data_IF_251403164428
#
_entry.id   IF_251403164428
#
_cell.length_a   1.000
_cell.length_b   1.000
_cell.length_c   1.000
_cell.angle_alpha   90.00
_cell.angle_beta   90.00
_cell.angle_gamma   90.00
#
_symmetry.space_group_name_H-M   'P 1'
#
loop_
_entity.id
_entity.type
_entity.pdbx_description
1 polymer ?
#
# COMPACT_ATOMS: atom_id res chain seq x y z
N UNK A 1 -8.21 -44.43 -61.98
CA UNK A 1 -6.74 -44.82 -62.12
C UNK A 1 -6.08 -43.98 -60.98
N UNK A 2 -5.64 -45.07 -59.50
CA UNK A 2 -4.15 -45.35 -59.59
C UNK A 2 -3.08 -44.21 -59.41
N UNK A 3 -2.66 -44.24 -58.52
CA UNK A 3 -1.76 -45.09 -57.08
C UNK A 3 -1.04 -44.14 -56.27
N UNK A 4 -1.46 -44.05 -54.85
CA UNK A 4 -0.86 -44.71 -53.74
C UNK A 4 0.82 -44.15 -54.07
N UNK A 5 0.80 -44.24 -52.14
CA UNK A 5 2.33 -44.30 -51.39
C UNK A 5 3.97 -44.01 -51.49
N UNK A 6 4.26 -43.12 -50.92
CA UNK A 6 5.46 -44.14 -49.63
C UNK A 6 5.69 -43.12 -48.39
N UNK A 7 6.00 -44.45 -47.72
CA UNK A 7 5.81 -44.38 -46.42
C UNK A 7 7.28 -44.38 -45.37
N UNK A 8 7.61 -43.38 -44.45
CA UNK A 8 8.76 -43.80 -43.18
C UNK A 8 10.31 -44.77 -43.52
N UNK A 9 10.87 -44.96 -42.39
CA UNK A 9 11.71 -44.29 -41.13
C UNK A 9 12.81 -44.50 -40.99
N UNK A 10 13.95 -44.26 -40.34
CA UNK A 10 14.57 -44.96 -39.54
C UNK A 10 15.34 -43.58 -38.01
N UNK A 11 15.04 -44.35 -37.20
CA UNK A 11 15.78 -45.51 -36.64
C UNK A 11 17.37 -45.40 -36.34
N UNK A 12 17.77 -44.99 -34.88
CA UNK A 12 18.87 -45.43 -34.58
C UNK A 12 18.54 -45.87 -32.56
N UNK A 13 18.78 -46.44 -31.91
CA UNK A 13 18.44 -47.42 -30.70
C UNK A 13 20.42 -47.11 -30.13
N UNK A 14 19.97 -47.71 -28.80
CA UNK A 14 21.27 -48.27 -28.09
C UNK A 14 22.35 -47.44 -27.74
N UNK A 15 22.85 -47.38 -26.47
CA UNK A 15 23.58 -48.02 -25.70
C UNK A 15 23.49 -47.83 -24.43
N UNK A 16 23.07 -48.93 -23.46
CA UNK A 16 23.22 -48.71 -22.15
C UNK A 16 24.75 -48.96 -21.61
N UNK A 17 25.47 -48.33 -20.59
CA UNK A 17 26.12 -48.76 -19.47
C UNK A 17 26.57 -48.37 -18.30
N UNK A 18 25.91 -49.02 -17.31
CA UNK A 18 26.94 -49.45 -15.89
C UNK A 18 26.46 -49.20 -15.00
N UNK A 19 26.44 -49.24 -13.99
CA UNK A 19 26.37 -48.57 -12.43
C UNK A 19 27.99 -48.80 -11.83
N UNK A 20 27.77 -47.64 -11.05
CA UNK A 20 29.08 -48.75 -9.85
C UNK A 20 28.16 -48.03 -8.54
N UNK A 21 28.26 -49.20 -7.27
CA UNK A 21 28.24 -48.69 -6.06
C UNK A 21 28.55 -47.57 -4.80
N UNK A 22 27.07 -47.55 -3.70
CA UNK A 22 27.70 -47.10 -3.17
C UNK A 22 28.97 -47.05 -2.14
N UNK A 23 30.44 -46.23 -1.90
CA UNK A 23 30.56 -45.88 -0.97
C UNK A 23 30.57 -45.01 -0.17
N UNK A 24 30.52 -44.75 1.34
CA UNK A 24 30.55 -44.05 2.17
C UNK A 24 31.81 -43.79 2.54
N UNK A 25 31.95 -42.36 3.07
CA UNK A 25 33.32 -41.76 3.61
C UNK A 25 33.82 -40.12 3.31
N UNK A 26 34.27 -39.23 3.67
CA UNK A 26 34.06 -38.01 3.94
C UNK A 26 35.18 -37.15 3.09
N UNK A 27 34.97 -36.20 2.70
CA UNK A 27 36.31 -34.91 2.33
C UNK A 27 35.43 -33.83 2.01
N UNK A 28 35.88 -32.44 2.26
CA UNK A 28 35.32 -31.32 2.36
C UNK A 28 36.30 -30.97 0.87
N UNK A 29 35.85 -29.74 0.11
CA UNK A 29 36.31 -28.48 -0.29
C UNK A 29 35.27 -27.75 -1.29
N UNK A 30 35.51 -26.35 -1.56
CA UNK A 30 35.48 -25.52 -2.36
C UNK A 30 34.11 -25.69 -3.06
N UNK A 31 33.44 -24.82 -3.07
CA UNK A 31 32.49 -24.13 -4.36
C UNK A 31 31.78 -22.76 -4.13
N UNK A 32 32.35 -21.29 -3.90
CA UNK A 32 31.48 -20.23 -4.36
C UNK A 32 30.53 -20.37 -4.91
N UNK A 33 29.25 -20.19 -4.01
CA UNK A 33 28.57 -19.34 -5.07
C UNK A 33 27.43 -18.84 -3.97
N UNK A 34 28.45 -17.57 -3.52
CA UNK A 34 28.11 -16.09 -2.56
C UNK A 34 27.40 -15.58 -3.55
N UNK A 35 26.04 -14.72 -3.09
CA UNK A 35 25.39 -13.74 -3.90
C UNK A 35 24.30 -14.16 -4.44
N UNK A 36 23.31 -14.53 -3.65
CA UNK A 36 21.90 -13.89 -3.77
C UNK A 36 21.01 -12.73 -2.78
N UNK A 37 20.83 -11.94 -2.70
CA UNK A 37 20.99 -10.38 -2.47
C UNK A 37 20.01 -10.08 -1.33
N UNK A 38 20.35 -10.18 -0.17
CA UNK A 38 19.52 -9.69 0.47
C UNK A 38 20.17 -8.32 0.68
N UNK A 39 19.82 -7.34 -0.40
CA UNK A 39 20.18 -5.76 -0.31
C UNK A 39 18.97 -5.21 0.48
N UNK A 40 19.99 -5.14 1.98
CA UNK A 40 19.14 -4.52 3.14
C UNK A 40 19.34 -3.15 3.22
N UNK A 41 18.26 -2.07 3.19
CA UNK A 41 17.92 -1.16 3.49
C UNK A 41 19.09 -0.66 4.35
N UNK A 42 19.49 0.57 2.94
CA UNK A 42 20.38 2.06 3.30
C UNK A 42 20.16 2.96 3.56
N UNK A 43 18.45 2.96 3.51
CA UNK A 43 18.30 4.88 3.22
C UNK A 43 17.21 5.14 4.81
N UNK A 44 18.09 5.18 5.99
CA UNK A 44 17.69 5.82 7.17
C UNK A 44 18.53 6.39 7.98
N UNK A 45 19.05 7.08 7.40
CA UNK A 45 20.45 7.95 8.38
C UNK A 45 20.14 9.76 7.72
N UNK A 46 19.03 10.16 8.25
CA UNK A 46 19.19 11.69 7.87
C UNK A 46 17.86 12.41 9.22
N UNK A 47 18.00 11.72 9.86
CA UNK A 47 16.83 12.27 11.30
C UNK A 47 17.40 12.71 12.35
N UNK A 48 18.81 13.63 12.07
CA UNK A 48 19.24 13.45 13.20
C UNK A 48 19.80 14.63 14.13
N UNK A 49 18.62 16.29 13.17
CA UNK A 49 19.30 17.73 13.81
C UNK A 49 18.32 18.27 14.06
N UNK A 50 17.08 18.11 13.66
CA UNK A 50 15.64 19.51 14.07
C UNK A 50 14.60 18.54 15.23
N UNK A 51 15.48 18.78 16.45
CA UNK A 51 15.03 18.43 17.78
C UNK A 51 14.61 19.22 18.48
N UNK A 52 14.02 20.82 18.28
CA UNK A 52 13.74 21.92 18.62
C UNK A 52 11.76 21.86 18.76
N UNK A 53 11.10 21.59 19.66
CA UNK A 53 9.72 21.61 19.40
C UNK A 53 8.73 20.39 20.60
N UNK A 54 10.18 20.21 21.72
CA UNK A 54 9.26 19.17 23.00
C UNK A 54 7.75 19.54 22.99
N UNK A 55 6.86 19.05 23.51
CA UNK A 55 5.52 18.29 24.09
C UNK A 55 4.49 17.66 23.42
N UNK A 56 4.78 18.11 21.94
CA UNK A 56 3.29 17.26 21.30
C UNK A 56 3.86 16.14 20.26
N UNK A 57 5.24 15.83 20.17
CA UNK A 57 5.55 15.12 19.13
C UNK A 57 6.04 13.76 19.72
N UNK A 58 6.07 13.55 21.07
CA UNK A 58 6.35 12.42 22.05
C UNK A 58 4.77 11.46 21.94
N UNK A 59 3.34 12.54 21.75
CA UNK A 59 2.56 11.44 21.29
C UNK A 59 2.43 11.05 19.90
N UNK A 60 2.82 11.78 19.32
CA UNK A 60 2.83 11.56 17.64
C UNK A 60 3.74 10.04 17.41
N UNK A 61 5.33 10.35 17.49
CA UNK A 61 5.93 9.31 17.65
C UNK A 61 5.92 8.14 18.18
N UNK A 62 5.26 8.41 19.09
CA UNK A 62 4.76 6.64 19.35
C UNK A 62 3.71 6.02 18.59
N UNK A 63 3.38 6.69 18.27
CA UNK A 63 2.58 6.10 17.27
C UNK A 63 2.76 6.16 15.70
N UNK A 64 4.00 6.43 15.05
CA UNK A 64 5.00 6.28 14.24
C UNK A 64 5.71 4.92 14.25
N UNK A 65 5.53 4.48 15.57
CA UNK A 65 6.32 3.13 15.20
C UNK A 65 5.92 1.70 13.97
N UNK A 66 6.69 2.03 13.07
CA UNK A 66 6.21 1.70 11.38
C UNK A 66 5.91 0.50 11.02
N UNK A 67 5.86 -0.13 12.42
CA UNK A 67 4.79 -1.41 12.77
C UNK A 67 3.94 -1.59 13.90
N UNK A 68 2.59 -1.75 13.87
CA UNK A 68 1.90 -1.33 15.09
C UNK A 68 1.67 -3.07 15.87
N UNK A 69 0.88 -3.43 17.38
CA UNK A 69 1.56 -4.81 17.63
C UNK A 69 0.78 -5.52 16.84
N UNK A 70 -0.09 -5.44 16.20
CA UNK A 70 -1.08 -6.05 15.46
C UNK A 70 -0.35 -6.40 14.00
N UNK A 71 0.69 -6.16 14.15
CA UNK A 71 1.69 -6.14 12.44
C UNK A 71 1.43 -5.28 11.21
N UNK A 72 0.09 -4.17 11.80
CA UNK A 72 -0.02 -3.64 10.71
C UNK A 72 0.73 -2.19 10.44
N UNK A 73 1.22 -1.80 8.86
CA UNK A 73 2.02 -1.11 8.70
C UNK A 73 1.00 0.18 9.15
N UNK A 74 1.90 0.93 9.87
CA UNK A 74 1.56 2.58 10.12
C UNK A 74 2.16 4.12 9.08
N UNK A 75 0.87 4.47 8.65
CA UNK A 75 1.25 5.58 7.63
C UNK A 75 0.56 7.12 8.29
N UNK A 76 1.68 7.43 8.36
CA UNK A 76 1.44 9.02 8.82
C UNK A 76 1.04 9.95 8.23
N UNK A 77 1.70 10.10 6.30
CA UNK A 77 1.95 11.32 6.14
C UNK A 77 1.61 10.75 5.07
N UNK A 78 1.89 11.71 3.49
CA UNK A 78 1.69 11.50 2.23
C UNK A 78 2.10 10.29 1.78
N UNK A 79 3.71 10.87 1.87
CA UNK A 79 5.02 10.01 1.03
C UNK A 79 4.28 8.70 1.03
N UNK A 80 4.51 8.08 2.10
CA UNK A 80 4.04 6.73 2.92
C UNK A 80 2.79 6.15 2.65
N UNK A 81 2.11 6.80 2.06
CA UNK A 81 0.16 6.45 2.06
C UNK A 81 0.23 5.99 0.73
N UNK A 82 1.03 7.06 -0.25
CA UNK A 82 1.13 6.93 -1.64
C UNK A 82 2.20 6.14 -2.29
N UNK A 83 3.19 5.46 -1.60
CA UNK A 83 3.81 4.45 -1.89
C UNK A 83 3.27 2.91 -1.56
N UNK A 84 2.28 2.62 -0.32
CA UNK A 84 1.90 1.50 0.16
C UNK A 84 0.52 1.24 -0.67
N UNK A 85 -0.37 2.51 -0.81
CA UNK A 85 -2.22 3.05 -1.32
C UNK A 85 -2.29 3.42 -2.36
N UNK A 86 -3.38 2.46 -3.15
CA UNK A 86 -4.09 3.57 -3.92
C UNK A 86 -5.00 3.93 -3.33
N UNK A 87 -5.24 5.79 -3.96
CA UNK A 87 -6.49 6.40 -3.42
C UNK A 87 -7.27 6.40 -4.14
N UNK A 88 -8.58 6.49 -3.80
CA UNK A 88 -9.43 7.09 -5.20
C UNK A 88 -10.52 7.81 -4.16
N UNK A 89 -11.39 9.06 -5.05
CA UNK A 89 -12.13 9.66 -4.62
C UNK A 89 -13.31 8.75 -5.67
N UNK A 90 -14.29 8.42 -4.58
CA UNK A 90 -15.25 7.22 -5.44
C UNK A 90 -17.00 8.03 -5.71
N UNK A 91 -16.97 9.05 -4.51
CA UNK A 91 -18.03 9.48 -4.25
C UNK A 91 -18.21 11.09 -3.40
N UNK A 92 -19.02 11.72 -4.19
CA UNK A 92 -19.22 13.09 -3.13
C UNK A 92 -21.40 13.36 -3.36
N UNK A 93 -21.42 13.22 -2.56
CA UNK A 93 -22.67 13.18 -2.47
C UNK A 93 -23.26 14.17 -1.67
N UNK A 94 -24.50 14.87 -2.17
CA UNK A 94 -25.30 16.28 -1.65
C UNK A 94 -25.12 16.32 -0.59
N UNK A 95 -25.19 17.46 0.13
CA UNK A 95 -25.24 17.64 1.95
C UNK A 95 -26.17 16.93 2.07
N UNK A 96 -26.56 16.30 3.23
CA UNK A 96 -27.44 15.46 4.07
C UNK A 96 -27.24 15.81 6.12
N UNK A 97 -28.49 16.48 6.22
CA UNK A 97 -28.00 17.00 7.74
C UNK A 97 -27.75 15.44 8.37
N UNK A 98 -26.35 14.94 9.23
CA UNK A 98 -25.51 16.57 9.32
C UNK A 98 -24.75 17.31 8.75
N UNK A 99 -24.37 16.86 7.50
CA UNK A 99 -22.70 17.00 6.68
C UNK A 99 -23.30 16.43 5.26
N UNK A 100 -22.18 16.54 4.28
CA UNK A 100 -21.60 15.84 3.44
C UNK A 100 -20.79 14.59 3.09
N UNK A 101 -21.51 13.65 2.86
CA UNK A 101 -20.80 12.36 2.86
C UNK A 101 -19.84 12.31 1.30
N UNK A 102 -18.57 11.48 1.71
CA UNK A 102 -17.92 11.70 0.74
C UNK A 102 -16.88 10.13 1.10
N UNK A 103 -16.95 9.57 -0.15
CA UNK A 103 -16.39 7.92 -0.45
C UNK A 103 -15.20 7.87 -0.90
N UNK A 104 -14.14 7.53 0.07
CA UNK A 104 -12.74 7.33 -0.26
C UNK A 104 -12.37 5.71 -0.45
N UNK A 105 -11.78 5.11 -1.61
CA UNK A 105 -11.25 3.71 -1.97
C UNK A 105 -9.60 3.89 -1.03
N UNK A 106 -9.57 3.27 -0.34
CA UNK A 106 -8.03 2.54 -0.52
C UNK A 106 -8.20 0.96 -0.69
N UNK A 107 -7.08 1.23 -1.69
CA UNK A 107 -6.41 -0.32 -2.00
C UNK A 107 -4.96 -0.59 -1.27
N UNK A 108 -5.27 -2.16 -0.46
CA UNK A 108 -3.67 -2.32 -0.50
C UNK A 108 -3.30 -3.71 -1.13
N UNK A 109 -2.42 -3.66 -1.79
CA UNK A 109 -1.84 -4.62 -2.81
C UNK A 109 -0.53 -5.50 -2.00
N UNK A 110 -0.17 -5.07 -0.77
CA UNK A 110 0.89 -5.50 0.24
C UNK A 110 -0.08 -6.78 1.07
N UNK A 111 1.25 -8.01 0.97
CA UNK A 111 0.62 -9.16 2.08
C UNK A 111 0.81 -8.75 3.47
N UNK A 112 0.79 -6.71 4.14
CA UNK A 112 0.12 -6.97 5.71
C UNK A 112 -0.72 -6.27 5.56
N UNK A 113 -1.61 -5.74 6.51
CA UNK A 113 -2.14 -4.69 7.28
C UNK A 113 -2.38 -3.52 6.48
N UNK A 114 -2.63 -2.52 6.66
CA UNK A 114 -1.90 -1.43 6.38
C UNK A 114 -3.07 -0.26 7.32
N UNK A 115 -2.20 0.53 7.88
CA UNK A 115 -3.06 1.60 8.62
C UNK A 115 -2.98 2.93 8.84
N UNK A 116 -3.84 3.80 8.18
CA UNK A 116 -3.63 5.43 7.48
C UNK A 116 -3.91 6.03 9.29
N UNK A 117 -3.01 6.65 9.72
CA UNK A 117 -4.11 7.55 11.13
C UNK A 117 -3.90 8.62 11.17
N UNK A 118 -4.09 9.29 12.31
CA UNK A 118 -4.15 11.19 12.16
C UNK A 118 -4.98 11.77 10.98
N UNK A 119 -6.16 11.09 10.77
CA UNK A 119 -6.91 11.51 9.81
C UNK A 119 -7.93 12.83 10.24
N UNK A 120 -8.12 12.89 11.63
CA UNK A 120 -9.02 13.94 12.10
C UNK A 120 -7.70 15.08 12.70
N UNK A 121 -6.20 15.27 12.22
CA UNK A 121 -5.99 16.16 12.70
C UNK A 121 -5.49 17.27 11.90
N UNK A 122 -6.22 18.20 12.04
CA UNK A 122 -5.91 19.67 11.06
C UNK A 122 -5.56 19.94 9.89
N UNK A 123 -6.14 19.52 8.81
CA UNK A 123 -5.69 19.67 7.49
C UNK A 123 -4.96 18.41 6.85
N UNK A 124 -5.10 17.12 7.35
CA UNK A 124 -4.83 15.59 7.44
C UNK A 124 -5.97 15.62 6.31
N UNK A 125 -7.06 15.72 6.02
CA UNK A 125 -8.21 15.20 5.19
C UNK A 125 -9.64 16.93 5.27
N UNK A 126 -9.51 17.08 3.65
CA UNK A 126 -10.24 18.15 3.69
C UNK A 126 -11.09 18.22 2.57
N UNK A 127 -12.01 18.35 2.30
CA UNK A 127 -12.79 18.56 0.84
C UNK A 127 -12.53 20.09 -0.13
N UNK A 128 -11.75 20.04 -0.67
CA UNK A 128 -11.70 21.14 -1.23
C UNK A 128 -12.78 22.03 -2.38
N UNK A 129 -13.28 22.69 -2.16
CA UNK A 129 -14.74 23.78 -3.34
C UNK A 129 -14.13 23.84 -4.62
N UNK A 130 -15.49 24.42 -5.51
CA UNK A 130 -15.01 25.23 -6.47
C UNK A 130 -14.68 26.49 -6.02
N UNK A 131 -13.43 27.17 -5.94
CA UNK A 131 -13.07 28.43 -5.76
C UNK A 131 -11.92 28.33 -4.78
N UNK A 132 -11.81 27.59 -4.29
CA UNK A 132 -10.36 27.28 -3.53
C UNK A 132 -10.20 27.36 -1.99
N UNK A 133 -11.26 27.61 -1.69
CA UNK A 133 -11.90 27.15 -0.38
C UNK A 133 -11.93 25.78 0.23
N UNK A 134 -11.63 25.79 1.59
CA UNK A 134 -11.87 23.87 2.27
C UNK A 134 -12.92 23.75 3.15
N UNK A 135 -13.50 22.45 3.53
CA UNK A 135 -14.08 22.38 4.78
C UNK A 135 -13.73 21.36 4.80
N UNK A 136 -13.55 21.33 6.20
CA UNK A 136 -12.62 20.26 7.40
C UNK A 136 -13.87 19.17 7.74
N UNK A 137 -13.36 18.08 8.25
CA UNK A 137 -14.03 16.97 8.57
C UNK A 137 -15.11 17.60 9.71
N UNK A 138 -16.58 17.01 9.91
CA UNK A 138 -17.73 17.43 10.60
C UNK A 138 -16.71 17.35 12.50
N UNK A 139 -16.66 18.08 13.23
CA UNK A 139 -16.32 17.38 14.44
C UNK A 139 -17.07 16.66 15.63
N UNK A 140 -18.72 16.95 15.32
CA UNK A 140 -19.45 16.06 16.18
C UNK A 140 -20.15 14.27 15.91
N UNK A 141 -19.28 13.92 14.69
CA UNK A 141 -19.77 13.24 14.39
C UNK A 141 -18.33 11.70 14.38
N UNK A 142 -18.61 10.63 14.01
CA UNK A 142 -17.48 9.97 14.34
C UNK A 142 -17.23 9.40 12.59
N UNK A 143 -16.40 10.38 12.18
CA UNK A 143 -14.92 10.15 11.48
C UNK A 143 -14.97 9.45 12.60
N UNK A 144 -13.85 8.49 11.62
CA UNK A 144 -12.41 7.70 12.45
C UNK A 144 -11.31 8.53 11.81
N UNK A 145 -10.62 8.73 13.41
CA UNK A 145 -8.88 8.84 13.07
C UNK A 145 -8.33 8.45 12.28
N UNK A 146 -8.27 6.94 12.10
CA UNK A 146 -7.78 5.81 11.28
C UNK A 146 -8.26 4.74 10.21
N UNK A 147 -7.81 4.52 9.70
CA UNK A 147 -8.36 3.50 8.40
C UNK A 147 -7.82 2.26 8.33
N UNK A 148 -8.11 0.89 9.13
CA UNK A 148 -6.95 0.14 8.59
C UNK A 148 -7.65 -0.73 7.25
N UNK A 149 -6.70 -1.29 6.38
CA UNK A 149 -6.82 -1.56 5.03
C UNK A 149 -6.15 -3.37 5.36
N UNK A 150 -6.89 -4.20 5.38
CA UNK A 150 -6.47 -5.77 5.36
C UNK A 150 -5.49 -5.77 4.14
N UNK A 151 -4.75 -6.92 4.30
CA UNK A 151 -3.66 -7.16 2.94
C UNK A 151 -4.47 -7.54 1.65
N UNK A 152 -3.81 -7.22 0.87
CA UNK A 152 -4.44 -7.41 -0.69
C UNK A 152 -6.11 -7.78 -0.94
N UNK A 153 -6.57 -6.33 -0.16
CA UNK A 153 -7.66 -5.54 -0.76
C UNK A 153 -8.31 -4.76 -0.42
N UNK A 154 -9.39 -3.84 -0.57
CA UNK A 154 -9.30 -2.40 -0.59
C UNK A 154 -10.72 -2.69 0.50
N UNK A 155 -10.59 -0.82 1.11
CA UNK A 155 -11.50 -0.82 2.26
C UNK A 155 -12.39 0.73 1.24
N UNK A 156 -13.66 1.00 1.50
CA UNK A 156 -14.39 1.90 1.30
C UNK A 156 -14.52 2.73 2.66
N UNK A 157 -13.99 3.68 2.86
CA UNK A 157 -14.63 4.43 3.98
C UNK A 157 -15.41 5.84 3.76
N UNK A 158 -16.41 6.22 3.98
CA UNK A 158 -17.25 7.01 4.17
C UNK A 158 -16.92 8.53 5.54
N UNK A 159 -16.54 9.14 4.86
CA UNK A 159 -16.19 10.71 5.67
C UNK A 159 -17.04 11.62 5.78
N UNK A 160 -17.45 12.03 6.74
CA UNK A 160 -18.72 13.25 6.73
C UNK A 160 -18.19 14.73 6.91
N UNK A 161 -17.90 15.59 5.73
CA UNK A 161 -17.17 17.27 6.03
C UNK A 161 -18.43 18.01 6.62
N UNK A 162 -18.32 19.32 7.03
CA UNK A 162 -19.04 19.94 7.23
C UNK A 162 -19.87 20.38 5.87
N UNK A 163 -20.98 21.03 6.07
CA UNK A 163 -21.96 20.95 4.79
C UNK A 163 -21.52 22.12 3.52
N UNK A 164 -21.50 21.85 2.61
CA UNK A 164 -21.05 23.09 1.30
C UNK A 164 -22.17 23.16 0.59
N UNK A 165 -22.62 24.41 -0.08
CA UNK A 165 -22.92 24.95 -0.89
C UNK A 165 -22.82 24.66 -1.86
N UNK A 166 -21.16 24.21 -2.36
CA UNK A 166 -20.72 24.40 -3.86
C UNK A 166 -20.31 22.98 -4.00
N UNK A 167 -20.21 22.95 -5.37
CA UNK A 167 -19.77 21.53 -5.89
C UNK A 167 -18.34 21.31 -5.55
N UNK A 168 -18.24 20.19 -5.07
CA UNK A 168 -16.75 20.09 -4.34
C UNK A 168 -16.04 19.31 -5.63
N UNK A 169 -14.37 20.25 -6.21
CA UNK A 169 -13.52 20.12 -7.09
C UNK A 169 -12.54 18.84 -6.64
N UNK A 170 -12.03 18.49 -5.59
CA UNK A 170 -11.36 17.34 -4.85
C UNK A 170 -11.40 16.95 -3.42
N UNK A 171 -10.93 16.04 -2.99
CA UNK A 171 -10.58 15.66 -1.76
C UNK A 171 -9.04 16.11 -1.91
N UNK A 172 -8.70 16.75 -0.92
CA UNK A 172 -7.44 16.78 -0.44
C UNK A 172 -6.86 15.53 0.61
N UNK A 173 -5.92 14.50 1.06
CA UNK A 173 -5.55 13.76 1.64
C UNK A 173 -4.00 14.24 2.11
N UNK A 174 -3.54 14.72 3.49
CA UNK A 174 -1.89 15.17 3.52
C UNK A 174 -1.56 15.71 2.61
N UNK A 175 -2.40 16.94 2.06
CA UNK A 175 -1.45 17.53 1.22
C UNK A 175 -1.93 17.73 -0.22
N UNK A 176 -2.07 16.08 -0.60
CA UNK A 176 -2.63 15.91 -2.38
C UNK A 176 -4.05 15.73 -2.60
N UNK A 177 -3.94 16.47 -3.14
CA UNK A 177 -5.74 16.20 -4.06
C UNK A 177 -5.81 15.25 -4.96
N UNK A 178 -7.20 14.61 -4.72
CA UNK A 178 -7.81 13.10 -5.45
C UNK A 178 -9.03 13.92 -5.97
N UNK A 179 -9.06 13.92 -7.61
CA UNK A 179 -10.34 14.03 -7.88
C UNK A 179 -11.16 13.05 -8.19
N UNK A 180 -12.76 13.04 -8.44
CA UNK A 180 -13.74 11.71 -8.53
C UNK A 180 -13.52 11.22 -10.02
N UNK A 181 -13.25 10.16 -9.55
CA UNK A 181 -13.15 9.18 -10.70
C UNK A 181 -14.23 8.86 -11.70
N UNK A 182 -13.81 8.78 -12.66
CA UNK A 182 -15.16 8.84 -14.09
C UNK A 182 -15.48 7.74 -14.21
#
# INVERSE_FOLDING_TARGET
MTKKTLWAPALLMISFFTAPAFSDTPAPESSMLRDSASSVMSSLISTGKNLVGGITDGVTKGRESTESSDGAVVLSGLEPMTEMLIVELLSVEPPKSPGMNVLIGFKNNTNKPVRVINLKQTGALLVIEQGGYSRALLQDLVNPDEVTIPANTGVRQNFVFEDSVKDIKSVRIFGKDWVLVK
#
